data_IF_840640903490
#
_entry.id   IF_840640903490
#
_cell.length_a   1.000
_cell.length_b   1.000
_cell.length_c   1.000
_cell.angle_alpha   90.00
_cell.angle_beta   90.00
_cell.angle_gamma   90.00
#
_symmetry.space_group_name_H-M   'P 1'
#
loop_
_entity.id
_entity.type
_entity.pdbx_description
1 polymer ?
#
# COMPACT_ATOMS: atom_id res chain seq x y z
N UNK A 1 11.03 -0.30 -5.64
CA UNK A 1 10.95 -0.42 -4.32
C UNK A 1 10.33 -1.81 -3.68
N UNK A 2 9.03 -2.00 -5.16
CA UNK A 2 7.63 -2.79 -4.73
C UNK A 2 8.58 -4.12 -5.25
N UNK A 3 9.63 -4.42 -6.10
CA UNK A 3 11.40 -5.65 -6.00
C UNK A 3 11.17 -5.77 -4.75
N UNK A 4 11.46 -5.47 -3.76
CA UNK A 4 11.78 -5.76 -2.39
C UNK A 4 10.88 -5.84 -1.39
N UNK A 5 9.58 -5.92 -1.71
CA UNK A 5 8.44 -6.14 -1.36
C UNK A 5 8.57 -7.63 -1.69
N UNK A 6 7.64 -8.02 -2.94
CA UNK A 6 8.12 -8.83 -3.56
C UNK A 6 9.22 -9.79 -2.86
N UNK A 7 10.51 -9.45 -2.65
CA UNK A 7 11.61 -10.30 -2.48
C UNK A 7 11.25 -10.59 -0.77
N UNK A 8 10.93 -9.88 -0.04
CA UNK A 8 9.86 -10.06 1.12
C UNK A 8 9.26 -11.54 1.38
N UNK A 9 8.45 -11.17 0.72
CA UNK A 9 7.08 -12.28 0.36
C UNK A 9 8.13 -13.23 0.02
N UNK A 10 8.65 -13.37 -0.59
CA UNK A 10 9.58 -14.77 -1.61
C UNK A 10 10.27 -15.56 0.19
N UNK A 11 10.95 -14.32 0.61
CA UNK A 11 11.91 -14.51 2.09
C UNK A 11 10.58 -15.31 2.73
N UNK A 12 9.39 -14.47 3.45
CA UNK A 12 8.51 -15.28 4.04
C UNK A 12 8.01 -16.49 3.70
N UNK A 13 7.85 -16.60 2.43
CA UNK A 13 7.16 -17.97 2.17
C UNK A 13 8.06 -19.01 1.92
N UNK A 14 9.31 -18.63 2.06
CA UNK A 14 10.14 -19.92 2.14
C UNK A 14 10.66 -20.30 3.70
N UNK A 15 10.31 -18.75 4.69
CA UNK A 15 10.34 -19.20 6.13
C UNK A 15 9.19 -20.15 6.74
N UNK A 16 7.87 -19.65 6.31
CA UNK A 16 6.59 -20.43 6.49
C UNK A 16 6.00 -21.15 5.78
N UNK A 17 6.09 -21.53 4.76
CA UNK A 17 5.55 -22.10 3.75
C UNK A 17 4.33 -21.51 3.45
N UNK A 18 3.99 -20.18 3.73
CA UNK A 18 2.67 -19.57 3.88
C UNK A 18 2.80 -18.69 2.45
N UNK A 19 2.19 -18.45 1.28
CA UNK A 19 1.99 -17.67 0.34
C UNK A 19 1.03 -16.28 0.74
N UNK A 20 0.14 -16.33 1.49
CA UNK A 20 -0.84 -15.52 2.27
C UNK A 20 0.05 -14.55 3.17
N UNK A 21 -0.27 -12.92 2.64
CA UNK A 21 0.53 -11.78 3.19
C UNK A 21 -0.54 -10.74 3.33
N UNK A 22 -0.65 -10.24 4.24
CA UNK A 22 -0.94 -8.28 4.65
C UNK A 22 0.09 -7.86 4.03
N UNK A 23 -0.21 -6.89 3.58
CA UNK A 23 0.53 -5.88 3.13
C UNK A 23 0.30 -4.48 4.01
N UNK A 24 1.27 -4.09 4.78
CA UNK A 24 1.40 -2.79 5.76
C UNK A 24 2.35 -2.09 5.25
N UNK A 25 1.39 -1.23 5.20
CA UNK A 25 2.37 0.43 4.16
C UNK A 25 2.17 1.54 5.80
N UNK A 26 3.39 2.61 6.23
CA UNK A 26 3.21 3.55 6.82
C UNK A 26 3.75 4.36 5.60
N UNK A 27 3.03 5.80 5.58
CA UNK A 27 3.12 6.84 5.15
C UNK A 27 3.79 6.87 3.48
N UNK A 28 4.80 6.86 3.12
CA UNK A 28 5.59 6.78 2.07
C UNK A 28 5.31 5.22 1.50
N UNK A 29 5.40 4.46 2.45
CA UNK A 29 5.29 2.92 2.56
C UNK A 29 4.01 2.38 1.69
N UNK A 30 2.86 3.24 1.96
CA UNK A 30 1.45 2.93 1.06
C UNK A 30 1.94 2.71 -0.74
N UNK A 31 2.46 3.44 -0.63
CA UNK A 31 2.78 3.51 -2.10
C UNK A 31 3.23 2.48 -2.64
N UNK A 32 3.95 2.04 -1.97
CA UNK A 32 5.04 0.70 -2.60
C UNK A 32 3.99 -0.51 -2.18
N UNK A 33 3.37 -0.24 -1.28
CA UNK A 33 2.21 -1.83 -0.93
C UNK A 33 1.43 -1.62 -2.17
N UNK A 34 0.76 -0.85 -2.45
CA UNK A 34 0.11 -0.22 -3.47
C UNK A 34 0.98 -0.52 -4.70
N UNK A 35 2.29 0.17 -5.24
CA UNK A 35 2.58 -0.48 -6.79
C UNK A 35 3.10 -1.94 -6.68
N UNK A 36 3.16 -3.11 -5.05
CA UNK A 36 3.40 -4.06 -5.38
C UNK A 36 2.06 -4.83 -6.05
N UNK A 37 0.88 -4.63 -5.41
CA UNK A 37 0.26 -5.16 -5.83
C UNK A 37 -0.54 -4.93 -7.32
N UNK A 38 0.09 -3.83 -8.21
CA UNK A 38 0.07 -3.20 -9.36
C UNK A 38 0.81 -4.30 -9.95
N UNK A 39 2.07 -4.44 -9.60
CA UNK A 39 3.22 -5.48 -10.48
C UNK A 39 2.81 -6.64 -10.38
N UNK A 40 2.16 -7.11 -9.36
CA UNK A 40 1.51 -8.76 -9.16
C UNK A 40 1.18 -9.09 -10.66
N UNK A 41 0.93 -10.14 -11.24
CA UNK A 41 -0.16 -10.76 -11.76
C UNK A 41 -1.26 -11.07 -11.27
N UNK A 42 -2.54 -10.74 -12.13
CA UNK A 42 -3.70 -10.87 -11.42
C UNK A 42 -3.96 -12.74 -10.96
N UNK A 43 -5.06 -12.89 -10.66
CA UNK A 43 -5.00 -14.44 -10.07
C UNK A 43 -5.14 -15.22 -10.95
N UNK A 44 -5.12 -16.56 -10.88
CA UNK A 44 -5.72 -17.39 -11.95
C UNK A 44 -7.51 -17.31 -11.72
N UNK A 45 -7.91 -16.77 -13.33
CA UNK A 45 -9.80 -17.29 -13.49
C UNK A 45 -9.75 -18.36 -13.56
N UNK A 46 -10.64 -19.12 -12.60
CA UNK A 46 -11.32 -20.29 -12.40
C UNK A 46 -11.70 -21.46 -13.75
N UNK A 47 -12.04 -20.29 -15.24
CA UNK A 47 -13.27 -20.23 -15.86
C UNK A 47 -12.36 -21.18 -17.02
N UNK A 48 -11.36 -21.36 -17.05
CA UNK A 48 -10.67 -22.44 -18.02
C UNK A 48 -10.07 -23.42 -17.79
N UNK A 49 -11.09 -24.76 -17.64
CA UNK A 49 -11.32 -25.93 -17.66
C UNK A 49 -10.71 -26.48 -19.21
N UNK A 50 -10.81 -25.87 -20.03
CA UNK A 50 -11.23 -25.65 -21.44
C UNK A 50 -9.65 -25.46 -22.74
N UNK A 51 -9.01 -24.88 -21.74
CA UNK A 51 -8.16 -23.80 -22.63
C UNK A 51 -6.54 -23.82 -22.08
N UNK A 52 -5.88 -25.05 -22.81
CA UNK A 52 -4.25 -25.03 -22.83
C UNK A 52 -3.75 -23.63 -22.41
N UNK A 53 -2.59 -24.22 -21.21
CA UNK A 53 -1.97 -22.87 -20.33
C UNK A 53 -1.66 -21.77 -21.36
N UNK A 54 -2.23 -20.45 -21.57
CA UNK A 54 -2.04 -19.77 -22.02
C UNK A 54 -1.05 -19.06 -21.19
N UNK A 55 0.64 -19.49 -21.85
CA UNK A 55 1.58 -18.49 -20.70
C UNK A 55 1.22 -16.99 -21.02
N UNK A 56 0.53 -16.61 -20.55
CA UNK A 56 0.54 -15.18 -19.56
C UNK A 56 2.16 -14.96 -19.49
N UNK A 57 2.79 -14.18 -20.74
CA UNK A 57 4.33 -13.59 -20.26
C UNK A 57 4.97 -13.08 -19.15
N UNK A 58 5.36 -14.17 -18.27
CA UNK A 58 6.02 -13.65 -16.86
C UNK A 58 6.46 -12.84 -17.28
N UNK A 59 6.47 -11.45 -16.31
CA UNK A 59 7.46 -10.45 -16.59
C UNK A 59 8.96 -11.52 -16.22
N UNK A 60 9.62 -11.41 -17.14
CA UNK A 60 10.69 -12.17 -17.40
C UNK A 60 12.14 -11.04 -17.21
N UNK A 61 11.87 -10.32 -16.71
CA UNK A 61 13.37 -9.81 -15.92
C UNK A 61 14.16 -10.84 -15.62
N UNK A 62 15.26 -11.43 -16.75
CA UNK A 62 15.98 -13.07 -16.61
C UNK A 62 16.91 -13.02 -15.19
N UNK A 63 15.82 -13.25 -14.43
CA UNK A 63 16.40 -14.00 -13.18
C UNK A 63 17.08 -15.13 -13.32
N UNK A 64 18.13 -15.58 -13.37
CA UNK A 64 18.77 -16.68 -13.64
C UNK A 64 18.36 -17.73 -12.92
N UNK A 65 16.61 -18.23 -12.51
CA UNK A 65 16.95 -19.99 -12.10
C UNK A 65 15.18 -20.57 -12.84
N UNK A 66 15.57 -21.57 -13.18
CA UNK A 66 14.05 -22.36 -13.69
C UNK A 66 13.45 -22.57 -12.48
N UNK A 67 13.74 -22.63 -11.49
CA UNK A 67 13.04 -22.93 -10.19
C UNK A 67 12.07 -21.94 -9.28
N UNK A 68 12.88 -20.88 -9.80
CA UNK A 68 11.91 -19.37 -9.53
C UNK A 68 11.12 -18.78 -10.02
N UNK A 69 11.02 -19.20 -11.04
CA UNK A 69 9.90 -18.75 -12.89
C UNK A 69 8.43 -19.62 -12.15
N UNK A 70 8.56 -20.71 -11.35
CA UNK A 70 7.46 -21.52 -10.63
C UNK A 70 6.98 -20.82 -9.18
N UNK A 71 7.44 -20.46 -8.49
CA UNK A 71 6.98 -19.50 -7.06
C UNK A 71 6.48 -17.87 -7.76
N UNK A 72 5.87 -17.46 -8.92
CA UNK A 72 5.25 -16.43 -9.29
C UNK A 72 3.90 -16.28 -8.14
N UNK A 73 4.14 -15.53 -7.09
CA UNK A 73 3.27 -14.55 -6.43
C UNK A 73 2.18 -14.18 -7.35
N UNK A 74 1.05 -14.46 -7.09
CA UNK A 74 0.00 -13.30 -7.66
C UNK A 74 -0.63 -12.93 -6.76
N UNK A 75 -1.76 -11.84 -6.70
CA UNK A 75 -2.52 -10.76 -6.67
C UNK A 75 -3.28 -11.82 -5.27
N UNK A 76 -3.78 -12.44 -5.56
CA UNK A 76 -4.46 -13.63 -4.57
C UNK A 76 -3.70 -13.96 -3.23
N UNK A 77 -2.64 -13.91 -3.56
CA UNK A 77 -1.08 -14.15 -1.94
C UNK A 77 -1.77 -12.97 -1.17
N UNK A 78 -1.84 -11.54 -1.81
CA UNK A 78 -2.62 -10.46 -1.21
C UNK A 78 -3.77 -10.71 -0.08
N UNK A 79 -3.90 -10.91 0.85
CA UNK A 79 -5.16 -11.12 1.65
C UNK A 79 -5.81 -10.02 2.07
N UNK A 80 -5.48 -9.11 2.25
CA UNK A 80 -5.22 -7.37 2.75
C UNK A 80 -4.19 -6.35 2.70
N UNK A 81 -4.41 -5.03 3.00
CA UNK A 81 -4.00 -4.01 3.58
C UNK A 81 -4.19 -3.38 4.99
N UNK A 82 -2.82 -3.31 5.58
CA UNK A 82 -3.31 -2.20 6.57
C UNK A 82 -2.22 -0.48 6.03
N UNK A 83 -2.96 0.47 5.56
CA UNK A 83 -2.79 1.65 5.37
C UNK A 83 -2.68 2.86 7.03
N UNK A 84 -0.96 2.94 7.32
CA UNK A 84 -0.85 4.04 8.30
C UNK A 84 -0.99 5.23 7.76
N UNK A 85 -1.22 6.51 7.82
CA UNK A 85 -1.40 7.79 7.42
C UNK A 85 -0.99 7.98 5.93
N UNK A 86 -2.33 7.07 5.54
CA UNK A 86 -1.82 7.53 3.98
C UNK A 86 -2.54 8.91 3.49
N UNK A 87 -1.65 9.40 2.10
CA UNK A 87 -1.80 10.52 1.52
C UNK A 87 -2.21 9.81 0.23
N UNK A 88 -3.24 11.33 -0.64
CA UNK A 88 -4.14 10.82 -1.70
C UNK A 88 -2.87 10.73 -2.89
N UNK A 89 -1.64 11.04 -2.97
CA UNK A 89 -0.77 10.90 -3.88
C UNK A 89 0.60 11.00 -3.55
N UNK A 90 1.31 10.00 -4.30
CA UNK A 90 2.69 9.88 -3.53
C UNK A 90 3.44 11.09 -3.40
N UNK A 91 3.51 11.62 -4.11
CA UNK A 91 4.29 13.47 -3.74
C UNK A 91 3.53 14.11 -2.48
N UNK A 92 2.53 13.84 -2.28
CA UNK A 92 2.44 14.28 -0.85
C UNK A 92 2.99 14.09 0.36
N UNK A 93 3.63 13.00 0.52
CA UNK A 93 4.53 12.86 1.53
C UNK A 93 6.03 13.63 1.40
N UNK A 94 6.26 13.75 0.09
CA UNK A 94 7.40 14.54 -0.28
C UNK A 94 7.34 16.50 0.23
N UNK A 95 5.90 16.57 -0.47
CA UNK A 95 5.75 17.83 -0.23
C UNK A 95 5.50 18.27 1.44
N UNK A 96 5.07 17.47 2.38
CA UNK A 96 5.05 17.79 3.31
C UNK A 96 6.17 17.63 4.07
N UNK A 97 7.74 16.81 3.80
CA UNK A 97 8.75 16.66 4.14
C UNK A 97 9.76 18.19 3.86
N UNK A 98 9.13 18.85 2.68
CA UNK A 98 9.62 19.87 2.08
C UNK A 98 8.84 20.85 2.74
N UNK A 99 7.76 20.89 3.34
CA UNK A 99 6.98 22.29 4.07
C UNK A 99 7.52 22.47 5.59
N UNK A 100 7.52 21.19 5.95
CA UNK A 100 8.21 21.02 7.44
C UNK A 100 9.63 22.02 7.52
N UNK A 101 10.35 21.88 6.22
CA UNK A 101 12.12 22.91 6.13
C UNK A 101 11.56 24.00 6.39
N UNK A 102 11.65 25.16 7.31
CA UNK A 102 12.09 26.00 7.36
C UNK A 102 13.55 26.55 6.30
N UNK A 103 13.09 26.55 5.22
CA UNK A 103 13.96 26.88 4.00
C UNK A 103 13.24 28.30 3.30
N UNK A 104 13.65 29.17 2.67
CA UNK A 104 12.95 30.30 1.92
C UNK A 104 12.42 30.18 0.93
N UNK A 105 12.39 29.04 -0.01
CA UNK A 105 11.80 28.84 -1.60
C UNK A 105 10.77 27.61 -0.92
N UNK A 106 10.50 27.18 0.01
CA UNK A 106 9.76 25.85 0.72
C UNK A 106 8.22 26.26 -0.40
N UNK A 107 7.74 27.45 -0.13
CA UNK A 107 6.30 27.55 -1.36
C UNK A 107 6.96 26.94 -2.73
N UNK A 108 7.98 27.16 -3.39
CA UNK A 108 7.98 26.56 -4.60
C UNK A 108 8.62 25.49 -4.75
N UNK A 109 9.87 24.80 -3.51
CA UNK A 109 10.09 23.75 -3.72
C UNK A 109 9.53 22.72 -3.26
N UNK A 110 8.06 22.77 -2.81
CA UNK A 110 7.26 21.86 -2.63
C UNK A 110 6.64 21.32 -4.00
N UNK A 111 6.66 21.83 -4.74
CA UNK A 111 6.30 21.34 -6.15
C UNK A 111 7.39 20.48 -7.38
N UNK A 112 8.72 21.50 -7.16
CA UNK A 112 9.73 20.88 -7.70
C UNK A 112 10.24 19.78 -7.46
N UNK A 113 10.44 19.78 -6.07
CA UNK A 113 11.23 18.35 -5.14
C UNK A 113 10.57 17.23 -5.88
N UNK A 114 9.43 17.03 -5.13
CA UNK A 114 8.58 16.06 -5.87
C UNK A 114 8.84 15.28 -6.98
N UNK A 115 8.79 16.19 -8.31
CA UNK A 115 8.96 16.14 -9.39
C UNK A 115 10.14 15.73 -9.56
N UNK A 116 11.31 16.24 -8.98
CA UNK A 116 12.75 15.61 -9.26
C UNK A 116 13.36 14.75 -9.02
N UNK A 117 12.84 14.12 -7.34
CA UNK A 117 12.96 13.22 -6.81
C UNK A 117 12.23 11.98 -7.72
N UNK A 118 10.87 11.97 -7.85
CA UNK A 118 10.40 11.20 -8.45
C UNK A 118 11.49 10.67 -9.67
N UNK A 119 11.67 11.39 -10.59
CA UNK A 119 12.64 11.28 -11.97
C UNK A 119 13.41 10.66 -11.79
N UNK A 120 14.35 10.98 -10.47
CA UNK A 120 15.75 10.42 -10.48
C UNK A 120 15.56 9.14 -9.84
N UNK A 121 14.54 8.70 -9.18
CA UNK A 121 13.76 7.45 -8.67
C UNK A 121 13.34 6.31 -10.27
N UNK A 122 13.43 6.85 -11.09
CA UNK A 122 13.09 6.17 -12.13
C UNK A 122 11.44 5.98 -12.78
N UNK A 123 10.43 6.38 -12.16
CA UNK A 123 9.17 6.71 -11.56
C UNK A 123 8.63 8.41 -12.79
N UNK A 124 7.96 7.52 -14.03
CA UNK A 124 7.51 8.93 -14.72
C UNK A 124 6.07 9.38 -13.83
N UNK A 125 5.36 8.89 -13.25
CA UNK A 125 3.91 9.01 -12.88
C UNK A 125 3.85 8.85 -11.35
N UNK A 126 3.23 10.24 -11.07
CA UNK A 126 2.69 10.01 -9.19
C UNK A 126 1.42 9.05 -8.98
N UNK A 127 1.77 8.85 -8.37
CA UNK A 127 1.13 7.40 -7.94
C UNK A 127 -0.27 7.91 -6.86
N UNK A 128 -1.53 7.48 -7.85
CA UNK A 128 -2.89 8.43 -7.25
C UNK A 128 -3.47 7.38 -6.35
N UNK A 129 -2.84 7.43 -5.04
CA UNK A 129 -3.52 6.18 -4.15
C UNK A 129 -4.95 6.33 -3.53
N UNK A 130 -5.09 7.72 -3.56
CA UNK A 130 -6.70 7.71 -3.50
C UNK A 130 -7.85 6.79 -4.53
N UNK A 131 -7.18 6.70 -6.18
CA UNK A 131 -8.01 5.92 -7.23
C UNK A 131 -7.43 4.60 -6.80
N UNK A 132 -6.51 4.09 -6.61
CA UNK A 132 -5.65 2.84 -6.52
C UNK A 132 -6.51 2.13 -5.22
N UNK A 133 -6.58 2.92 -4.37
CA UNK A 133 -7.66 2.32 -3.02
C UNK A 133 -9.13 2.19 -3.46
N UNK A 134 -9.80 2.72 -4.21
CA UNK A 134 -11.27 2.37 -4.91
C UNK A 134 -11.47 0.81 -5.36
N UNK A 135 -10.45 0.64 -6.14
CA UNK A 135 -10.01 -0.68 -7.69
C UNK A 135 -9.78 -1.61 -6.52
N UNK A 136 -8.91 -1.54 -5.45
CA UNK A 136 -8.71 -2.59 -4.33
C UNK A 136 -10.11 -3.40 -4.08
N UNK A 137 -10.11 -4.88 -4.76
CA UNK A 137 -11.18 -5.73 -4.37
C UNK A 137 -10.72 -6.61 -3.04
N UNK A 138 -9.64 -6.70 -2.56
CA UNK A 138 -9.17 -7.14 -0.99
C UNK A 138 -9.49 -5.90 0.35
N UNK A 139 -10.10 -6.54 1.44
CA UNK A 139 -9.85 -6.11 3.02
C UNK A 139 -8.83 -5.00 3.05
N UNK A 140 -9.45 -3.53 3.39
CA UNK A 140 -8.35 -2.74 3.70
C UNK A 140 -8.57 -2.35 5.26
N UNK A 141 -7.58 -1.97 5.76
CA UNK A 141 -7.30 -1.37 7.21
C UNK A 141 -6.99 0.52 6.61
N UNK A 142 -7.36 0.95 7.17
CA UNK A 142 -7.02 2.74 7.25
C UNK A 142 -6.92 3.18 8.43
N UNK A 143 -5.49 3.01 9.20
CA UNK A 143 -5.36 4.46 9.66
C UNK A 143 -5.07 5.24 9.51
N UNK A 144 -5.59 7.10 10.07
CA UNK A 144 -5.40 7.58 9.54
C UNK A 144 -5.38 9.06 10.58
N UNK A 145 -5.18 10.24 10.35
CA UNK A 145 -5.17 11.02 10.76
C UNK A 145 -6.20 12.13 10.66
N UNK A 146 -7.10 12.98 11.22
CA UNK A 146 -7.81 14.02 11.43
C UNK A 146 -7.14 15.56 11.02
N UNK A 147 -5.76 15.38 10.96
CA UNK A 147 -4.85 16.05 10.85
C UNK A 147 -3.41 15.87 10.93
N UNK A 148 -2.30 16.49 10.10
CA UNK A 148 -1.06 15.75 10.10
C UNK A 148 -0.06 17.21 9.75
N UNK A 149 0.73 17.12 11.06
CA UNK A 149 1.32 18.33 11.00
C UNK A 149 0.53 19.66 10.42
N UNK A 150 1.17 20.46 9.16
CA UNK A 150 0.45 21.81 9.11
C UNK A 150 -0.64 21.00 7.89
N UNK A 151 -0.94 19.75 7.50
CA UNK A 151 -1.89 19.10 6.32
C UNK A 151 -3.42 19.05 7.55
N UNK A 152 -4.36 19.86 6.26
CA UNK A 152 -5.79 19.81 6.94
C UNK A 152 -6.48 18.26 6.67
N UNK A 153 -8.05 18.42 7.42
CA UNK A 153 -8.57 16.85 7.35
C UNK A 153 -8.91 16.82 6.04
N UNK A 154 -9.12 17.66 5.25
CA UNK A 154 -9.75 17.16 3.59
C UNK A 154 -8.60 16.39 2.86
N UNK A 155 -7.69 16.55 3.36
CA UNK A 155 -6.17 15.60 2.70
C UNK A 155 -5.60 14.44 3.12
N UNK A 156 -5.84 14.13 4.30
CA UNK A 156 -5.57 13.10 5.33
C UNK A 156 -6.84 12.18 5.23
N UNK A 157 -8.06 12.46 4.75
CA UNK A 157 -9.05 11.53 4.92
C UNK A 157 -9.60 11.48 3.54
N UNK A 158 -8.90 12.26 2.40
CA UNK A 158 -9.28 11.97 0.73
C UNK A 158 -9.49 10.44 0.47
N UNK A 159 -8.08 9.46 1.33
CA UNK A 159 -7.94 8.03 1.13
C UNK A 159 -8.78 6.94 1.68
N UNK A 160 -9.43 7.57 2.75
CA UNK A 160 -10.88 6.86 2.95
C UNK A 160 -11.75 7.46 2.76
N UNK A 161 -12.33 8.48 2.53
CA UNK A 161 -13.61 8.81 2.00
C UNK A 161 -13.51 8.47 0.36
N UNK A 162 -12.80 7.99 -0.13
CA UNK A 162 -12.84 7.56 -1.69
C UNK A 162 -13.17 6.16 -1.41
N UNK A 163 -12.25 5.21 -0.29
CA UNK A 163 -12.79 3.84 -0.68
C UNK A 163 -14.04 3.50 0.08
N UNK A 164 -14.61 4.55 0.63
CA UNK A 164 -15.61 4.58 1.69
C UNK A 164 -16.52 4.31 0.67
N UNK A 165 -16.18 5.14 -0.42
CA UNK A 165 -17.85 5.54 -1.43
C UNK A 165 -17.87 4.97 -2.60
N UNK A 166 -16.92 3.55 -2.45
CA UNK A 166 -17.12 2.71 -3.72
C UNK A 166 -16.81 1.06 -3.14
N UNK A 167 -16.66 1.03 -1.97
CA UNK A 167 -16.20 0.08 -1.37
C UNK A 167 -16.11 -0.49 0.60
N UNK A 168 -17.50 -0.01 0.92
CA UNK A 168 -17.79 0.18 2.22
C UNK A 168 -17.82 -1.68 2.99
N UNK A 169 -18.17 -2.18 2.40
CA UNK A 169 -17.68 -3.69 2.99
C UNK A 169 -16.76 -4.26 3.23
N UNK A 170 -15.47 -3.77 2.97
CA UNK A 170 -14.41 -4.13 2.93
C UNK A 170 -13.32 -3.27 3.83
N UNK A 171 -13.87 -2.46 4.09
CA UNK A 171 -12.92 -1.36 4.56
C UNK A 171 -12.81 -1.00 6.08
N UNK A 172 -12.20 -1.02 6.83
CA UNK A 172 -12.02 -0.34 8.41
C UNK A 172 -11.09 0.63 8.10
N UNK A 173 -12.02 1.53 9.10
CA UNK A 173 -11.12 3.04 9.58
C UNK A 173 -11.15 2.86 10.45
N UNK A 174 -9.76 3.54 11.19
CA UNK A 174 -9.06 4.19 12.74
C UNK A 174 -8.83 5.54 12.24
N UNK A 175 -9.48 6.56 12.98
CA UNK A 175 -8.87 7.90 12.98
C UNK A 175 -8.01 8.33 14.52
N UNK A 176 -7.25 8.34 14.48
CA UNK A 176 -5.96 8.47 15.38
C UNK A 176 -6.34 9.68 15.64
N UNK A 177 -5.89 10.07 17.34
CA UNK A 177 -5.75 11.22 17.49
C UNK A 177 -4.59 12.02 17.87
N UNK A 178 -3.54 11.52 16.92
CA UNK A 178 -2.29 11.83 16.69
C UNK A 178 -2.17 13.05 15.83
N UNK A 179 -1.31 14.42 16.19
CA UNK A 179 -1.25 15.09 15.06
C UNK A 179 0.31 14.94 14.65
N UNK A 180 1.48 14.34 14.70
CA UNK A 180 2.28 13.98 14.07
C UNK A 180 2.11 13.23 13.53
N UNK A 181 3.39 12.90 12.38
CA UNK A 181 3.92 11.73 11.41
C UNK A 181 4.11 10.81 11.62
N UNK A 182 3.24 9.57 11.24
CA UNK A 182 3.67 8.30 11.71
C UNK A 182 3.45 7.78 12.82
N UNK A 183 2.55 8.81 14.33
CA UNK A 183 2.57 8.76 15.33
C UNK A 183 1.57 7.95 15.92
N UNK A 184 0.58 7.68 15.32
CA UNK A 184 -0.64 6.92 15.54
C UNK A 184 -0.40 5.53 16.69
N UNK A 185 0.69 5.52 16.81
CA UNK A 185 1.30 3.86 17.08
C UNK A 185 1.86 4.58 18.67
N UNK A 186 2.78 5.48 18.63
CA UNK A 186 3.03 6.34 20.02
C UNK A 186 1.81 6.96 20.39
N UNK A 187 1.18 7.35 20.13
CA UNK A 187 -0.39 7.89 20.74
C UNK A 187 -0.88 6.98 21.50
N UNK A 188 -1.50 6.06 21.03
CA UNK A 188 -2.47 4.91 21.78
C UNK A 188 -1.88 3.73 21.34
N UNK A 189 -0.99 3.31 21.84
CA UNK A 189 -0.44 1.89 21.62
C UNK A 189 -1.11 0.47 21.85
N UNK A 190 -2.05 0.73 22.57
CA UNK A 190 -2.92 0.24 23.36
C UNK A 190 -4.11 -0.48 22.73
N UNK A 191 -4.37 0.79 22.01
CA UNK A 191 -5.79 0.61 20.95
C UNK A 191 -5.32 0.56 19.10
N UNK A 192 -4.26 1.34 19.17
CA UNK A 192 -3.38 0.91 17.95
C UNK A 192 -3.48 -0.64 17.90
N UNK A 193 -2.87 -1.35 18.32
CA UNK A 193 -2.43 -2.55 18.48
C UNK A 193 -3.99 -3.45 18.45
N UNK A 194 -4.57 -3.39 19.73
CA UNK A 194 -6.43 -3.90 19.21
C UNK A 194 -6.83 -3.81 18.02
N UNK A 195 -7.03 -2.38 17.44
CA UNK A 195 -7.46 -2.56 16.13
C UNK A 195 -6.75 -3.07 15.20
N UNK A 196 -5.42 -3.09 14.90
CA UNK A 196 -5.08 -4.13 14.19
C UNK A 196 -4.73 -5.45 14.03
N UNK A 197 -5.15 -5.96 15.56
CA UNK A 197 -5.45 -7.50 16.33
C UNK A 197 -7.05 -7.69 15.89
N UNK A 198 -7.87 -6.64 15.79
CA UNK A 198 -8.80 -7.10 15.25
C UNK A 198 -9.56 -7.35 13.55
N UNK A 199 -8.71 -6.31 13.04
CA UNK A 199 -8.63 -6.48 11.75
C UNK A 199 -8.06 -8.46 11.30
N UNK A 200 -6.64 -8.07 11.72
CA UNK A 200 -5.96 -9.44 10.79
C UNK A 200 -7.14 -10.23 11.62
N UNK A 201 -7.60 -10.95 12.40
CA UNK A 201 -8.52 -11.79 13.07
C UNK A 201 -9.84 -11.78 12.03
N UNK A 202 -10.75 -10.54 11.52
CA UNK A 202 -11.29 -10.64 10.43
C UNK A 202 -10.74 -11.59 9.48
N UNK A 203 -9.32 -11.39 8.97
CA UNK A 203 -8.58 -11.80 7.90
C UNK A 203 -8.70 -13.16 7.72
N UNK A 204 -8.34 -13.88 8.81
CA UNK A 204 -8.35 -14.94 9.11
C UNK A 204 -9.72 -15.64 8.97
N UNK A 205 -11.12 -15.27 10.09
CA UNK A 205 -11.86 -15.98 9.65
C UNK A 205 -12.35 -15.46 8.24
N UNK A 206 -11.99 -15.32 7.24
CA UNK A 206 -12.20 -14.96 5.70
C UNK A 206 -12.08 -15.78 5.28
N UNK A 207 -10.64 -16.64 5.40
CA UNK A 207 -10.37 -17.53 4.24
C UNK A 207 -10.86 -18.84 4.68
N UNK A 208 -11.47 -19.45 5.78
CA UNK A 208 -11.91 -20.41 6.62
C UNK A 208 -13.39 -20.80 5.76
#
# INVERSE_FOLDING_TARGET
>A
EWENVIAAMRYLYNATGSADVVLYGIGCGVTTAISTWEHLPEAYSIDNENTSPAVADPVTEAIPNDALSRLAFRRDAIKGFIFDSPLPESDEYIRFTVRERNFFLHSITQYTVPYAIRLTAGLVKNINVKQMVTDLPVPLLIIQQETYGDLDAPLTLAVSEARLKETHGMTDIFTSAATEPYSSYADDAERYLDIVGNYLDKLVYSIE
#
